data_IF_790586026241
#
_entry.id   IF_790586026241
#
_cell.length_a   1.000
_cell.length_b   1.000
_cell.length_c   1.000
_cell.angle_alpha   90.00
_cell.angle_beta   90.00
_cell.angle_gamma   90.00
#
_symmetry.space_group_name_H-M   'P 1'
#
loop_
_entity.id
_entity.type
_entity.pdbx_description
1 polymer ?
#
# COMPACT_ATOMS: atom_id res chain seq x y z
N UNK A 1 5.72 -7.43 -4.88
CA UNK A 1 5.00 -7.09 -3.41
C UNK A 1 5.27 -6.14 -3.34
N UNK A 2 4.60 -5.24 -2.72
CA UNK A 2 4.99 -3.80 -1.53
C UNK A 2 4.47 -4.04 -0.08
N UNK A 3 6.21 -4.24 0.29
CA UNK A 3 6.07 -4.26 1.60
C UNK A 3 7.18 -2.92 2.52
N UNK A 4 6.52 -2.50 3.50
CA UNK A 4 7.02 -1.46 3.83
C UNK A 4 7.88 -1.90 5.38
N UNK A 5 9.22 -1.03 5.80
CA UNK A 5 9.31 -1.75 7.31
C UNK A 5 8.83 -0.80 8.08
N UNK A 6 8.74 -2.02 9.23
CA UNK A 6 8.69 -1.08 10.39
C UNK A 6 9.35 -1.78 11.55
N UNK A 7 9.16 -0.87 12.71
CA UNK A 7 9.81 -0.71 13.93
C UNK A 7 8.74 -0.99 14.81
N UNK A 8 9.33 -2.24 15.46
CA UNK A 8 8.20 -2.41 16.83
C UNK A 8 8.84 -2.18 17.75
N UNK A 9 7.97 -1.49 18.82
CA UNK A 9 8.49 -1.56 20.06
C UNK A 9 7.73 -1.53 21.07
N UNK A 10 8.12 -2.27 22.57
CA UNK A 10 7.14 -2.02 23.81
C UNK A 10 6.78 -0.75 24.03
N UNK A 11 5.32 -0.75 24.84
CA UNK A 11 5.13 0.84 25.19
C UNK A 11 4.49 0.76 26.44
N UNK A 12 4.28 1.69 27.38
CA UNK A 12 4.38 1.51 28.37
C UNK A 12 3.14 0.69 29.31
N UNK A 13 2.47 0.47 28.41
CA UNK A 13 0.57 -0.11 28.56
C UNK A 13 0.76 -1.59 28.16
N UNK A 14 2.01 -1.79 28.17
CA UNK A 14 2.12 -3.55 27.95
C UNK A 14 1.59 -3.76 25.97
N UNK A 15 1.08 -2.66 25.65
CA UNK A 15 0.96 -2.78 23.95
C UNK A 15 2.60 -2.94 23.78
N UNK A 16 2.60 -3.20 22.13
CA UNK A 16 3.54 -3.00 20.81
C UNK A 16 3.52 -1.82 20.33
N UNK A 17 4.19 -0.83 20.21
CA UNK A 17 4.07 0.11 19.31
C UNK A 17 4.69 -0.18 17.97
N UNK A 18 4.29 0.36 16.38
CA UNK A 18 4.43 0.25 15.59
C UNK A 18 4.66 1.55 14.48
N UNK A 19 6.15 1.83 14.42
CA UNK A 19 6.26 2.63 14.00
C UNK A 19 6.98 2.28 12.10
N UNK A 20 6.89 3.22 11.47
CA UNK A 20 7.68 3.22 9.86
C UNK A 20 8.60 4.19 9.62
N UNK A 21 9.57 3.75 9.29
CA UNK A 21 10.93 4.86 8.87
C UNK A 21 10.21 5.00 6.82
N UNK A 22 9.54 4.77 6.60
CA UNK A 22 9.17 5.09 4.89
C UNK A 22 7.94 6.13 5.35
N UNK A 23 6.80 5.98 6.29
CA UNK A 23 5.79 6.65 6.80
C UNK A 23 6.05 7.76 8.13
N UNK A 24 6.85 8.67 8.44
CA UNK A 24 6.49 8.92 9.68
C UNK A 24 5.83 9.49 10.44
N UNK A 25 4.25 9.77 9.77
CA UNK A 25 3.10 10.14 10.23
C UNK A 25 2.12 8.74 10.63
N UNK A 26 3.09 7.37 10.49
CA UNK A 26 2.59 6.25 10.85
C UNK A 26 2.56 5.79 12.37
N UNK A 27 1.68 5.62 13.15
CA UNK A 27 1.64 5.13 14.12
C UNK A 27 0.39 4.30 14.54
N UNK A 28 0.78 2.56 14.89
CA UNK A 28 -0.22 2.04 15.39
C UNK A 28 0.18 1.05 16.17
N UNK A 29 -0.41 0.29 17.00
CA UNK A 29 -0.52 -0.66 18.11
C UNK A 29 -1.17 -1.76 18.01
N UNK A 30 -0.83 -2.78 18.88
CA UNK A 30 -1.49 -4.01 19.35
C UNK A 30 -1.45 -4.44 20.77
N UNK A 31 -1.83 -5.35 21.60
CA UNK A 31 -1.73 -6.08 22.22
C UNK A 31 -0.58 -7.17 22.35
N UNK A 32 0.10 -7.80 21.10
CA UNK A 32 1.09 -8.01 21.01
C UNK A 32 1.69 -7.87 19.84
N UNK A 33 2.94 -8.57 19.39
CA UNK A 33 3.67 -8.03 17.80
C UNK A 33 2.47 -9.00 17.19
N UNK A 34 1.99 -9.63 16.70
CA UNK A 34 1.48 -11.01 15.35
C UNK A 34 -0.07 -9.26 15.39
N UNK A 35 -0.71 -9.27 16.73
CA UNK A 35 -2.05 -7.69 16.73
C UNK A 35 -1.68 -7.07 16.25
N UNK A 36 -0.43 -6.04 16.79
CA UNK A 36 0.61 -4.70 16.21
C UNK A 36 0.63 -5.09 14.92
N UNK A 37 1.26 -5.75 14.08
CA UNK A 37 1.31 -6.33 12.57
C UNK A 37 0.21 -6.25 11.83
N UNK A 38 -1.07 -6.73 12.28
CA UNK A 38 -2.39 -6.84 11.69
C UNK A 38 -2.89 -5.48 11.37
N UNK A 39 -3.06 -4.69 12.38
CA UNK A 39 -3.30 -3.30 12.72
C UNK A 39 -2.70 -2.28 11.53
N UNK A 40 -1.28 -2.42 11.73
CA UNK A 40 -0.40 -2.11 10.78
C UNK A 40 -0.75 -2.08 9.36
N UNK A 41 -1.38 -2.64 9.02
CA UNK A 41 -1.72 -3.10 7.67
C UNK A 41 -3.32 -2.03 7.30
N UNK A 42 -3.90 -1.84 8.38
CA UNK A 42 -5.17 -0.21 7.96
C UNK A 42 -4.04 0.35 8.29
N UNK A 43 -3.16 1.12 8.97
CA UNK A 43 -2.78 2.23 9.18
C UNK A 43 -2.05 2.50 7.97
N UNK A 44 -1.14 1.82 7.48
CA UNK A 44 -0.23 1.93 6.02
C UNK A 44 -1.26 2.50 5.12
N UNK A 45 -2.82 1.83 5.44
CA UNK A 45 -3.82 1.92 3.81
C UNK A 45 -4.39 3.41 4.00
N UNK A 46 -4.25 3.50 5.27
CA UNK A 46 -4.83 5.45 5.67
C UNK A 46 -3.95 5.87 5.78
N UNK A 47 -2.66 6.03 6.11
CA UNK A 47 -1.78 6.84 5.45
C UNK A 47 -1.34 7.20 4.06
N UNK A 48 -1.46 5.95 3.43
CA UNK A 48 -1.54 6.00 1.93
C UNK A 48 -2.74 6.56 1.58
N UNK A 49 -3.76 6.57 1.52
CA UNK A 49 -5.35 7.63 1.11
C UNK A 49 -4.84 8.91 1.90
N UNK A 50 -4.38 9.55 2.97
CA UNK A 50 -4.41 11.09 3.11
C UNK A 50 -3.44 11.47 1.81
N UNK A 51 -2.44 10.77 1.87
CA UNK A 51 -1.25 11.52 0.58
C UNK A 51 -1.93 11.21 -0.62
N UNK A 52 -2.33 10.42 -0.84
CA UNK A 52 -3.33 10.50 -2.62
C UNK A 52 -4.31 11.49 -2.53
N UNK A 53 -5.06 12.12 -1.49
CA UNK A 53 -5.95 12.85 -1.01
C UNK A 53 -5.17 14.49 -1.13
N UNK A 54 -4.02 14.26 -0.62
CA UNK A 54 -3.24 15.77 -0.24
C UNK A 54 -2.23 15.94 -1.36
N UNK A 55 -2.45 14.87 -3.01
CA UNK A 55 -1.90 14.81 -4.07
C UNK A 55 -0.04 15.12 -3.36
N UNK A 56 0.12 13.90 -2.98
CA UNK A 56 1.57 13.91 -2.14
C UNK A 56 2.18 12.74 -2.89
N UNK A 57 3.35 12.68 -2.99
CA UNK A 57 4.14 11.31 -3.16
C UNK A 57 4.16 10.23 -2.43
N UNK A 58 3.88 8.90 -2.71
CA UNK A 58 3.56 7.69 -2.05
C UNK A 58 5.17 6.96 -2.12
N UNK A 59 5.89 7.16 -0.70
CA UNK A 59 7.15 6.36 -0.64
C UNK A 59 7.42 5.47 -1.44
N UNK A 60 8.50 4.91 -2.36
CA UNK A 60 8.64 3.57 -2.31
C UNK A 60 9.29 2.92 -1.33
N UNK A 61 9.19 1.45 -0.82
CA UNK A 61 9.79 0.69 0.40
C UNK A 61 11.34 1.19 0.32
N UNK A 62 11.78 1.19 1.45
CA UNK A 62 13.19 1.44 1.84
C UNK A 62 13.64 0.35 1.55
N UNK A 63 14.58 0.38 1.24
CA UNK A 63 15.49 -1.20 1.23
C UNK A 63 15.97 -1.34 3.01
N UNK A 64 16.58 -2.53 3.22
CA UNK A 64 17.06 -2.65 4.46
C UNK A 64 17.54 -4.16 5.08
N UNK A 65 17.77 -4.50 6.12
CA UNK A 65 18.00 -5.55 6.10
C UNK A 65 17.26 -6.64 6.18
N UNK A 66 17.56 -7.86 5.62
CA UNK A 66 16.48 -9.67 5.56
C UNK A 66 16.06 -9.80 6.77
N UNK A 67 16.72 -9.30 8.15
CA UNK A 67 15.80 -9.65 9.68
C UNK A 67 15.02 -8.18 9.66
N UNK A 68 14.40 -6.98 9.06
CA UNK A 68 13.59 -6.05 9.36
C UNK A 68 12.48 -6.75 9.24
N UNK A 69 11.80 -6.08 10.14
CA UNK A 69 10.09 -6.48 10.02
C UNK A 69 9.49 -5.64 8.58
N UNK A 70 8.39 -6.20 8.56
CA UNK A 70 7.47 -5.70 7.44
C UNK A 70 6.37 -6.08 6.91
N UNK A 71 5.26 -4.72 6.93
CA UNK A 71 4.10 -4.88 7.03
C UNK A 71 3.83 -5.16 4.84
N UNK A 72 3.16 -6.43 4.39
CA UNK A 72 2.32 -6.42 2.93
C UNK A 72 1.65 -5.86 2.81
N UNK A 73 1.06 -5.01 1.98
CA UNK A 73 -0.50 -4.52 1.14
C UNK A 73 -1.11 -5.55 0.70
N UNK A 74 -1.93 -6.10 1.11
CA UNK A 74 -3.09 -6.05 0.29
C UNK A 74 -3.04 -6.06 -1.35
N UNK A 75 -2.88 -6.99 -2.20
CA UNK A 75 -2.86 -7.27 -3.76
C UNK A 75 -3.54 -5.77 -4.06
N UNK A 76 -4.87 -5.87 -3.91
CA UNK A 76 -5.71 -4.54 -4.41
C UNK A 76 -5.32 -3.09 -4.13
N UNK A 77 -4.58 -3.33 -2.79
CA UNK A 77 -4.26 -1.89 -2.25
C UNK A 77 -2.79 -1.67 -2.99
N UNK A 78 -1.70 -2.51 -3.48
CA UNK A 78 -0.62 -2.29 -4.20
C UNK A 78 -1.06 -1.92 -5.73
N UNK A 79 -1.77 -2.55 -6.28
CA UNK A 79 -1.96 -2.24 -7.40
C UNK A 79 -2.60 -0.92 -7.87
N UNK A 80 -3.56 -0.64 -6.56
CA UNK A 80 -3.76 1.29 -7.03
C UNK A 80 -2.56 2.18 -6.34
N UNK A 81 -2.45 1.55 -5.29
CA UNK A 81 -0.74 2.17 -5.39
C UNK A 81 0.08 2.49 -6.72
N UNK A 82 0.59 1.25 -7.04
CA UNK A 82 1.39 1.40 -7.93
C UNK A 82 0.64 1.97 -9.43
N UNK A 83 -0.37 2.05 -9.69
CA UNK A 83 -1.68 2.91 -10.57
C UNK A 83 -0.72 4.78 -9.83
N UNK A 84 -0.98 4.35 -9.14
CA UNK A 84 -1.10 6.10 -8.45
C UNK A 84 0.81 6.53 -8.58
N UNK A 85 1.63 5.62 -8.48
CA UNK A 85 3.06 5.94 -8.80
C UNK A 85 3.08 5.98 -9.79
N UNK A 86 2.37 5.35 -10.88
CA UNK A 86 2.89 5.59 -12.46
C UNK A 86 1.94 7.39 -12.74
N UNK A 87 0.92 7.15 -12.28
CA UNK A 87 0.66 8.41 -12.38
C UNK A 87 1.03 9.69 -12.24
N UNK A 88 1.62 9.85 -11.09
CA UNK A 88 2.71 10.45 -10.13
C UNK A 88 4.31 10.73 -11.23
N UNK A 89 4.62 10.04 -11.33
CA UNK A 89 5.71 9.83 -12.64
C UNK A 89 5.57 10.14 -13.70
N UNK A 90 4.45 10.01 -14.71
CA UNK A 90 4.21 10.81 -15.98
C UNK A 90 4.01 11.97 -15.94
N UNK A 91 3.15 12.90 -14.54
CA UNK A 91 2.55 13.69 -14.49
C UNK A 91 0.89 13.75 -14.54
N UNK A 92 0.55 12.62 -14.78
CA UNK A 92 -0.88 12.37 -15.04
C UNK A 92 -1.66 12.62 -13.70
N UNK A 93 -2.81 13.64 -13.72
CA UNK A 93 -3.55 13.72 -12.84
C UNK A 93 -5.25 13.03 -12.85
N UNK A 94 -5.66 13.10 -11.94
CA UNK A 94 -6.84 12.63 -11.64
C UNK A 94 -7.81 12.78 -13.22
N UNK A 95 -7.68 14.09 -13.31
CA UNK A 95 -8.54 14.77 -14.56
C UNK A 95 -7.73 14.12 -15.93
N UNK A 96 -6.89 13.93 -16.17
CA UNK A 96 -6.08 13.62 -17.21
C UNK A 96 -6.23 12.11 -17.40
N UNK A 97 -6.74 10.85 -16.17
CA UNK A 97 -6.74 9.76 -16.14
C UNK A 97 -8.06 9.58 -16.71
N UNK A 98 -9.11 10.74 -16.14
CA UNK A 98 -11.05 10.53 -16.94
C UNK A 98 -11.19 10.70 -18.16
N UNK A 99 -10.48 11.37 -18.49
CA UNK A 99 -10.36 11.56 -19.84
C UNK A 99 -9.75 10.89 -20.59
N UNK A 100 -8.32 9.85 -20.57
CA UNK A 100 -8.29 9.19 -21.27
C UNK A 100 -8.66 7.62 -21.08
N UNK A 101 -9.48 7.11 -19.63
CA UNK A 101 -10.23 6.50 -20.26
C UNK A 101 -11.91 7.06 -20.43
N UNK A 102 -12.16 7.92 -20.75
CA UNK A 102 -13.56 8.19 -20.74
C UNK A 102 -14.29 8.24 -19.45
N UNK A 103 -13.87 8.47 -18.65
CA UNK A 103 -15.00 7.99 -17.35
C UNK A 103 -15.02 9.31 -16.28
N UNK A 104 -16.04 9.41 -15.69
CA UNK A 104 -16.06 10.13 -14.51
C UNK A 104 -15.27 10.55 -13.43
N UNK A 105 -14.79 11.62 -13.17
CA UNK A 105 -13.73 11.91 -11.87
C UNK A 105 -13.77 10.88 -10.88
N UNK A 106 -15.35 10.69 -10.19
CA UNK A 106 -15.76 9.63 -9.26
C UNK A 106 -15.52 8.40 -9.27
N UNK A 107 -15.34 8.06 -10.85
CA UNK A 107 -14.83 6.92 -11.60
C UNK A 107 -13.52 6.92 -10.98
N UNK A 108 -12.73 7.58 -11.11
CA UNK A 108 -10.86 7.62 -11.05
C UNK A 108 -10.94 7.67 -9.10
N UNK A 109 -11.57 8.35 -8.22
CA UNK A 109 -11.36 8.36 -7.04
C UNK A 109 -11.68 6.98 -6.44
N UNK A 110 -12.76 6.04 -7.16
CA UNK A 110 -12.74 4.99 -6.53
C UNK A 110 -11.87 4.05 -7.36
N UNK A 111 -10.86 4.18 -8.18
CA UNK A 111 -9.99 3.70 -9.02
C UNK A 111 -8.69 3.85 -7.81
N UNK A 112 -8.56 4.93 -6.85
CA UNK A 112 -7.33 5.19 -5.57
C UNK A 112 -7.49 4.88 -4.60
N UNK A 113 -9.28 4.58 -4.29
CA UNK A 113 -9.67 4.49 -3.08
C UNK A 113 -9.23 3.22 -2.73
N UNK A 114 -8.54 2.64 -1.83
CA UNK A 114 -7.83 1.76 -1.50
C UNK A 114 -8.86 0.49 -0.77
N UNK A 115 -9.75 0.92 -0.63
CA UNK A 115 -11.17 0.49 0.37
C UNK A 115 -12.19 -0.29 -0.52
N UNK A 116 -11.98 0.72 -2.02
CA UNK A 116 -13.52 0.30 -2.70
C UNK A 116 -12.63 -0.84 -3.63
N UNK A 117 -13.40 -2.11 -3.89
CA UNK A 117 -13.45 -3.40 -4.82
C UNK A 117 -13.27 -2.63 -5.94
N UNK A 118 -12.04 -2.68 -6.77
CA UNK A 118 -12.33 -2.99 -8.57
C UNK A 118 -11.76 -3.84 -8.68
N UNK A 119 -11.76 -4.03 -10.12
CA UNK A 119 -12.30 -5.45 -10.95
C UNK A 119 -10.60 -4.87 -11.67
N UNK A 120 -9.47 -6.48 -11.65
CA UNK A 120 -8.57 -6.27 -12.39
C UNK A 120 -8.80 -5.46 -13.71
N UNK A 121 -9.85 -6.13 -14.39
CA UNK A 121 -9.90 -5.91 -16.11
C UNK A 121 -10.48 -4.22 -16.13
N UNK A 122 -10.43 -3.17 -14.93
CA UNK A 122 -10.50 -1.87 -14.80
C UNK A 122 -9.57 -1.52 -14.54
N UNK A 123 -8.81 -2.00 -13.97
CA UNK A 123 -7.46 -1.78 -13.08
C UNK A 123 -6.02 -1.96 -14.66
N UNK A 124 -6.43 -2.82 -14.94
CA UNK A 124 -5.37 -3.20 -16.08
C UNK A 124 -5.72 -1.87 -17.38
N UNK A 125 -7.06 -1.64 -17.83
CA UNK A 125 -7.37 -0.64 -18.75
C UNK A 125 -6.73 0.93 -18.51
N UNK A 126 -6.56 1.14 -16.87
CA UNK A 126 -5.79 2.60 -15.88
C UNK A 126 -4.62 2.47 -16.58
N UNK A 127 -3.68 1.37 -16.29
CA UNK A 127 -2.71 0.97 -16.49
C UNK A 127 -2.15 1.07 -18.06
N UNK A 128 -2.89 0.62 -19.41
CA UNK A 128 -2.87 0.47 -20.57
C UNK A 128 -2.77 1.67 -21.08
N UNK A 129 -3.78 2.92 -20.39
CA UNK A 129 -3.75 4.31 -21.13
C UNK A 129 -2.57 5.08 -20.57
N UNK A 130 -1.98 4.47 -19.59
CA UNK A 130 -0.48 5.05 -19.21
C UNK A 130 0.90 4.80 -19.61
N UNK A 131 0.39 3.63 -20.91
CA UNK A 131 1.63 2.83 -21.97
C UNK A 131 2.20 1.68 -20.69
N UNK A 132 1.43 0.67 -19.99
CA UNK A 132 1.69 0.08 -18.84
C UNK A 132 0.98 -0.94 -19.14
N UNK A 133 1.37 -2.28 -18.40
CA UNK A 133 1.15 -3.76 -18.80
C UNK A 133 1.01 -3.93 -17.01
N UNK A 134 0.05 -4.83 -17.04
CA UNK A 134 0.11 -5.40 -15.23
C UNK A 134 0.72 -7.20 -15.84
N UNK A 135 1.26 -7.52 -15.24
CA UNK A 135 1.90 -9.07 -14.79
C UNK A 135 1.75 -9.30 -13.60
N UNK A 136 1.22 -10.86 -13.77
CA UNK A 136 1.01 -11.33 -12.19
C UNK A 136 2.04 -12.73 -12.31
N UNK A 137 2.44 -12.69 -11.37
CA UNK A 137 3.04 -14.05 -11.22
C UNK A 137 2.82 -14.31 -9.31
N UNK A 138 2.68 -15.79 -9.26
CA UNK A 138 2.03 -16.72 -8.48
C UNK A 138 3.30 -17.62 -7.30
N UNK A 139 3.51 -17.22 -6.40
CA UNK A 139 4.45 -17.71 -5.94
C UNK A 139 4.11 -18.57 -4.12
N UNK A 140 4.62 -19.18 -3.89
CA UNK A 140 4.51 -20.55 -2.54
C UNK A 140 4.64 -18.72 -1.29
N UNK A 141 3.53 -19.10 -0.28
CA UNK A 141 3.20 -17.72 0.53
C UNK A 141 4.80 -18.57 1.48
N UNK A 142 5.03 -17.62 2.30
CA UNK A 142 6.25 -17.69 2.75
C UNK A 142 5.89 -18.77 4.08
N UNK A 143 6.38 -19.50 4.37
CA UNK A 143 5.62 -20.15 5.50
C UNK A 143 5.92 -19.33 6.52
N UNK A 144 5.22 -19.44 8.15
CA UNK A 144 5.86 -19.01 9.30
C UNK A 144 6.88 -19.62 9.67
N UNK A 145 7.78 -19.39 9.91
CA UNK A 145 8.90 -20.10 10.94
C UNK A 145 8.42 -20.24 12.03
N UNK A 146 7.51 -21.43 12.65
CA UNK A 146 7.80 -21.98 13.67
C UNK A 146 8.52 -22.02 14.43
N UNK A 147 8.94 -20.87 15.28
CA UNK A 147 9.90 -21.61 16.18
C UNK A 147 9.21 -22.98 17.37
N UNK A 148 9.42 -23.98 16.66
CA UNK A 148 9.74 -24.87 17.83
C UNK A 148 10.63 -24.73 18.98
N UNK A 149 9.98 -24.32 19.87
CA UNK A 149 10.80 -24.11 21.32
C UNK A 149 11.43 -25.87 22.02
#
# INVERSE_FOLDING_TARGET
MISYRVTLAPDSNGTVLVTSPDFPELVSFGNDEADALSYAVGAFEEAIAARISDREEIPVPSKGKASDRRVALPVQAEVKVLLYQQMWKSGVRKADLARKMDLHRQEIDRLLDLNHATSIAKLERAFSVLGKSINIEISDAATPKHKVA
#
